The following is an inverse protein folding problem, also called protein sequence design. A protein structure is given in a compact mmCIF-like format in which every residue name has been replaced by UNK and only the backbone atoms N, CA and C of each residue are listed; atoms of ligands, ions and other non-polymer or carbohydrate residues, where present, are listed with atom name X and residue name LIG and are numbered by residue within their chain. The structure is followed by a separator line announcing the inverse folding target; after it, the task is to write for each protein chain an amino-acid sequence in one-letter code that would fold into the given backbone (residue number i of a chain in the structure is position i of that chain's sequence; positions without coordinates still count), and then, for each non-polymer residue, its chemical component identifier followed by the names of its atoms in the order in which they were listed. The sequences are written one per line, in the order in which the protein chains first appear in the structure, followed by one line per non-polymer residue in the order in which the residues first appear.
data_IF_150602311992
#
_entry.id   IF_150602311992
#
_cell.length_a   1.000
_cell.length_b   1.000
_cell.length_c   1.000
_cell.angle_alpha   90.00
_cell.angle_beta   90.00
_cell.angle_gamma   90.00
#
_symmetry.space_group_name_H-M   'P 1'
#
loop_
_entity.id
_entity.type
_entity.pdbx_description
1 polymer ?
#
# COMPACT_ATOMS: atom_id res chain seq x y z
N UNK A 1 33.07 18.73 -8.04
CA UNK A 1 32.00 19.91 -6.99
C UNK A 1 30.81 19.14 -7.39
N UNK A 2 30.58 18.46 -6.71
CA UNK A 2 29.13 18.03 -6.26
C UNK A 2 27.99 18.57 -5.90
N UNK A 3 28.45 19.70 -5.40
CA UNK A 3 27.57 20.14 -4.47
C UNK A 3 27.95 21.86 -4.08
N UNK A 4 27.16 22.31 -4.01
CA UNK A 4 27.46 24.21 -3.99
C UNK A 4 26.07 24.19 -2.92
N UNK A 5 26.66 25.60 -2.67
CA UNK A 5 26.08 26.88 -1.23
C UNK A 5 24.96 26.71 -2.02
N UNK A 6 23.36 26.68 -0.61
CA UNK A 6 22.02 27.55 -0.81
C UNK A 6 21.99 28.63 -1.84
N UNK A 7 22.69 29.83 -1.57
CA UNK A 7 22.80 31.13 -1.76
C UNK A 7 23.51 30.91 -3.20
N UNK A 8 24.47 30.38 -3.27
CA UNK A 8 25.10 30.21 -4.35
C UNK A 8 24.01 29.48 -5.84
N UNK A 9 23.34 28.85 -5.38
CA UNK A 9 22.10 27.97 -6.06
C UNK A 9 21.29 29.32 -6.28
N UNK A 10 21.00 29.52 -5.58
CA UNK A 10 19.39 31.07 -5.71
C UNK A 10 20.37 31.95 -6.53
N UNK A 11 21.56 31.87 -6.39
CA UNK A 11 22.04 33.62 -7.39
C UNK A 11 22.28 32.72 -9.03
N UNK A 12 22.89 31.63 -9.05
CA UNK A 12 22.76 30.86 -10.18
C UNK A 12 21.16 30.96 -11.14
N UNK A 13 20.63 30.42 -9.95
CA UNK A 13 18.81 30.28 -10.43
C UNK A 13 17.87 31.67 -11.03
N UNK A 14 19.04 32.91 -10.11
CA UNK A 14 18.38 34.34 -10.54
C UNK A 14 19.01 35.06 -11.70
N UNK A 15 20.39 34.01 -12.09
CA UNK A 15 20.98 34.93 -13.39
C UNK A 15 19.86 33.96 -14.79
N UNK A 16 19.35 33.04 -14.42
CA UNK A 16 18.26 32.81 -15.31
C UNK A 16 16.62 33.12 -15.27
N UNK A 17 16.69 33.92 -14.11
CA UNK A 17 15.16 34.14 -14.11
C UNK A 17 15.35 35.92 -13.09
N UNK A 18 13.95 36.66 -14.61
CA UNK A 18 14.63 38.17 -13.99
C UNK A 18 14.39 38.55 -12.55
N UNK A 19 13.52 37.45 -11.56
CA UNK A 19 12.93 37.97 -10.36
C UNK A 19 13.74 37.38 -9.67
N UNK A 20 13.23 37.27 -8.24
CA UNK A 20 14.29 36.66 -7.00
C UNK A 20 13.11 35.88 -6.59
N UNK A 21 12.26 36.44 -6.92
CA UNK A 21 10.45 35.66 -6.47
C UNK A 21 10.67 34.29 -7.16
N UNK A 22 10.52 34.50 -8.60
CA UNK A 22 10.51 33.38 -9.24
C UNK A 22 12.15 32.41 -9.33
N UNK A 23 12.79 32.63 -9.25
CA UNK A 23 14.23 31.82 -8.58
C UNK A 23 14.11 31.03 -7.68
N UNK A 24 13.15 31.71 -6.30
CA UNK A 24 13.15 30.60 -5.43
C UNK A 24 12.28 29.43 -5.76
N UNK A 25 11.02 29.96 -6.79
CA UNK A 25 9.94 28.73 -7.10
C UNK A 25 10.37 27.82 -8.25
N UNK A 26 11.62 28.46 -8.55
CA UNK A 26 11.99 27.90 -9.86
C UNK A 26 13.12 26.61 -9.06
N UNK A 27 13.91 26.87 -8.25
CA UNK A 27 14.46 26.36 -7.16
C UNK A 27 13.83 25.26 -6.44
N UNK A 28 12.63 25.29 -5.97
CA UNK A 28 11.86 24.73 -5.25
C UNK A 28 11.14 23.35 -6.23
N UNK A 29 11.35 24.17 -7.71
CA UNK A 29 10.36 22.91 -8.76
C UNK A 29 11.51 22.05 -9.12
N UNK A 30 12.70 22.42 -9.03
CA UNK A 30 13.70 21.61 -9.18
C UNK A 30 14.21 20.65 -8.30
N UNK A 31 13.78 20.93 -6.81
CA UNK A 31 13.54 20.12 -5.61
C UNK A 31 12.50 19.18 -5.67
N UNK A 32 11.38 19.88 -5.93
CA UNK A 32 10.50 19.00 -6.20
C UNK A 32 10.90 17.76 -7.64
N UNK A 33 10.85 17.65 -8.52
CA UNK A 33 11.04 17.26 -9.30
C UNK A 33 12.33 16.08 -9.07
N UNK A 34 13.28 16.01 -8.25
CA UNK A 34 14.08 15.29 -7.78
C UNK A 34 15.40 15.65 -8.62
N UNK A 35 15.43 16.67 -9.67
CA UNK A 35 16.60 16.50 -10.28
C UNK A 35 17.86 17.41 -9.48
N UNK A 36 17.38 17.97 -8.19
CA UNK A 36 18.33 18.50 -7.25
C UNK A 36 17.84 18.28 -6.05
N UNK A 37 19.08 18.24 -5.02
CA UNK A 37 18.10 17.77 -3.56
C UNK A 37 18.64 18.82 -2.84
N UNK A 38 17.78 19.20 -1.96
CA UNK A 38 18.33 20.41 -1.56
C UNK A 38 18.47 20.34 0.27
N UNK A 39 19.96 19.73 0.65
CA UNK A 39 19.91 19.87 2.43
C UNK A 39 20.08 20.47 3.34
N UNK A 40 19.22 21.73 3.48
CA UNK A 40 19.59 23.11 4.45
C UNK A 40 20.29 24.08 3.71
N UNK A 41 21.43 24.22 4.04
CA UNK A 41 22.75 25.03 2.97
C UNK A 41 23.44 24.64 2.29
N UNK A 42 23.23 22.58 1.83
CA UNK A 42 23.90 22.43 0.65
C UNK A 42 23.15 21.81 -0.28
N UNK A 43 23.17 22.28 -1.64
CA UNK A 43 22.57 21.55 -2.79
C UNK A 43 23.53 21.12 -3.52
N UNK A 44 22.61 19.28 -3.66
CA UNK A 44 23.51 18.30 -4.49
C UNK A 44 22.82 18.90 -6.06
N UNK A 45 23.77 18.86 -6.68
CA UNK A 45 23.21 18.86 -8.56
C UNK A 45 23.27 17.53 -8.83
N UNK A 46 23.58 16.69 -8.55
CA UNK A 46 23.83 14.94 -9.01
C UNK A 46 22.88 14.08 -7.95
N UNK A 47 21.98 14.23 -8.14
CA UNK A 47 21.51 13.35 -6.74
C UNK A 47 22.01 11.64 -6.97
N UNK A 48 21.87 11.09 -8.48
CA UNK A 48 22.18 9.78 -8.43
C UNK A 48 23.36 9.56 -8.02
N UNK A 49 24.20 10.61 -7.95
CA UNK A 49 25.98 9.82 -6.89
C UNK A 49 25.81 10.06 -5.80
N UNK A 50 24.77 10.85 -5.27
CA UNK A 50 24.68 10.94 -3.98
C UNK A 50 23.83 9.06 -3.68
N UNK A 51 23.15 8.79 -4.05
CA UNK A 51 22.03 7.74 -4.27
C UNK A 51 23.32 6.53 -4.61
N UNK A 52 23.90 6.82 -5.43
CA UNK A 52 24.89 5.99 -5.28
C UNK A 52 26.14 5.20 -4.72
N UNK A 53 26.52 6.61 -3.82
CA UNK A 53 27.33 6.56 -2.63
C UNK A 53 26.69 6.18 -1.70
N UNK A 54 25.42 6.67 -0.93
CA UNK A 54 24.53 5.73 -0.19
C UNK A 54 24.30 4.37 -0.18
N UNK A 55 24.02 3.85 -1.58
CA UNK A 55 23.41 2.09 -1.86
C UNK A 55 24.97 1.52 -2.03
N UNK A 56 26.21 2.31 -1.47
CA UNK A 56 27.73 1.83 -1.80
C UNK A 56 27.49 1.28 0.30
N UNK A 57 27.24 2.46 0.63
CA UNK A 57 27.77 2.76 1.61
C UNK A 57 26.89 1.68 3.32
N UNK A 58 25.37 1.43 2.55
CA UNK A 58 24.50 0.58 2.52
C UNK A 58 24.70 -1.12 2.68
N UNK A 59 25.87 -0.77 1.05
CA UNK A 59 25.83 -2.19 0.87
C UNK A 59 26.90 -2.75 1.58
N UNK A 60 28.14 -2.27 1.43
CA UNK A 60 29.08 -2.02 2.68
C UNK A 60 29.00 -2.25 4.04
N UNK A 61 28.07 -1.83 4.61
CA UNK A 61 27.71 -1.99 6.22
C UNK A 61 26.79 -3.36 6.62
N UNK A 62 25.94 -3.31 5.14
CA UNK A 62 25.46 -4.43 5.43
C UNK A 62 26.47 -5.82 5.06
N UNK A 63 27.15 -5.63 4.35
CA UNK A 63 28.23 -6.42 3.65
C UNK A 63 29.52 -6.92 4.31
N UNK A 64 29.32 -6.38 5.79
CA UNK A 64 30.12 -6.77 7.03
C UNK A 64 29.85 -8.37 7.48
N UNK A 65 30.49 -9.34 7.17
CA UNK A 65 29.88 -10.64 7.42
C UNK A 65 29.56 -10.94 8.33
N UNK A 66 30.33 -10.00 9.31
CA UNK A 66 30.36 -10.78 11.03
C UNK A 66 29.49 -9.46 11.90
N UNK A 67 28.66 -8.66 11.52
CA UNK A 67 27.44 -7.39 11.96
C UNK A 67 26.63 -8.30 12.66
N UNK A 68 26.58 -8.45 14.37
CA UNK A 68 25.24 -9.53 14.86
C UNK A 68 24.07 -8.92 14.46
N UNK A 69 23.68 -7.90 14.11
CA UNK A 69 22.57 -7.43 13.20
C UNK A 69 22.25 -8.04 11.70
N UNK A 70 23.02 -8.80 11.43
CA UNK A 70 22.50 -9.45 9.95
C UNK A 70 21.88 -10.57 10.43
N UNK A 71 22.45 -11.37 11.42
CA UNK A 71 21.71 -12.75 12.00
C UNK A 71 20.38 -12.31 12.50
N UNK A 72 20.30 -11.57 13.50
CA UNK A 72 18.75 -10.35 13.73
C UNK A 72 17.85 -10.36 12.66
N UNK A 73 18.40 -9.51 11.53
CA UNK A 73 17.36 -9.35 10.54
C UNK A 73 16.88 -10.46 9.93
N UNK A 74 18.17 -11.49 9.60
CA UNK A 74 17.70 -12.42 9.37
C UNK A 74 16.84 -13.39 9.61
N UNK A 75 16.79 -13.57 10.72
CA UNK A 75 15.60 -14.06 11.54
C UNK A 75 14.47 -13.44 11.87
N UNK A 76 14.10 -11.84 11.76
CA UNK A 76 13.05 -11.45 11.69
C UNK A 76 12.78 -11.59 10.48
N UNK A 77 13.15 -11.72 9.25
CA UNK A 77 12.85 -11.95 8.18
C UNK A 77 12.04 -12.87 7.85
N UNK A 78 12.55 -14.08 8.46
CA UNK A 78 12.36 -15.44 8.62
C UNK A 78 11.00 -15.53 9.27
N UNK A 79 10.70 -14.61 10.15
CA UNK A 79 9.28 -14.63 11.42
C UNK A 79 8.25 -13.85 10.47
N UNK A 80 8.68 -12.62 9.99
CA UNK A 80 8.22 -11.63 9.09
C UNK A 80 6.82 -12.55 7.80
N UNK A 81 8.31 -13.79 7.41
CA UNK A 81 8.02 -14.67 6.09
C UNK A 81 6.37 -15.24 6.68
N UNK A 82 6.87 -16.02 7.71
CA UNK A 82 5.83 -16.73 8.54
C UNK A 82 4.28 -16.43 8.73
N UNK A 83 4.49 -15.10 9.27
CA UNK A 83 3.78 -14.53 9.20
C UNK A 83 2.62 -13.72 8.44
N UNK A 84 3.32 -13.43 7.33
CA UNK A 84 3.03 -12.97 6.03
C UNK A 84 2.53 -14.12 5.31
N UNK A 85 2.54 -15.50 5.08
CA UNK A 85 1.72 -17.08 4.63
C UNK A 85 0.76 -17.05 5.53
N UNK A 86 0.83 -17.05 6.82
CA UNK A 86 -0.34 -17.58 7.91
C UNK A 86 -1.72 -16.39 7.67
N UNK A 87 -1.09 -14.85 7.38
CA UNK A 87 -2.23 -13.96 7.23
C UNK A 87 -2.73 -13.96 5.66
N UNK A 88 -1.99 -14.72 4.88
CA UNK A 88 -2.65 -15.07 3.76
C UNK A 88 -3.39 -16.12 3.05
N UNK A 89 -3.47 -16.69 4.08
CA UNK A 89 -3.58 -17.96 4.24
C UNK A 89 -4.99 -17.95 5.10
N UNK A 90 -4.88 -17.28 6.13
CA UNK A 90 -6.17 -16.66 6.88
C UNK A 90 -7.40 -15.83 6.02
N UNK A 91 -6.84 -14.69 5.00
CA UNK A 91 -7.21 -13.86 4.22
C UNK A 91 -8.34 -14.90 3.24
N UNK A 92 -7.53 -15.64 2.13
CA UNK A 92 -7.87 -16.42 1.23
C UNK A 92 -9.01 -17.64 1.65
N UNK A 93 -8.85 -18.30 3.26
CA UNK A 93 -10.03 -19.25 3.51
C UNK A 93 -11.19 -18.17 3.90
N UNK A 94 -10.82 -16.82 4.48
CA UNK A 94 -12.27 -16.16 4.84
C UNK A 94 -13.16 -15.77 3.12
N UNK A 95 -12.76 -15.49 2.08
CA UNK A 95 -12.92 -15.46 0.89
C UNK A 95 -13.84 -16.59 0.36
N UNK A 96 -12.72 -17.37 0.35
CA UNK A 96 -13.71 -18.87 -0.36
C UNK A 96 -14.58 -19.74 0.80
N UNK A 97 -14.73 -19.26 2.19
CA UNK A 97 -15.91 -18.73 2.72
C UNK A 97 -17.12 -18.31 2.39
N UNK A 98 -16.73 -16.80 2.02
CA UNK A 98 -18.00 -15.96 1.60
C UNK A 98 -18.23 -16.77 0.44
N UNK A 99 -17.66 -16.77 -0.73
CA UNK A 99 -17.69 -17.80 -2.03
C UNK A 99 -18.89 -18.93 -1.59
N UNK A 100 -18.51 -19.52 -0.63
CA UNK A 100 -18.83 -21.12 -0.57
C UNK A 100 -20.22 -20.55 0.07
N UNK A 101 -20.59 -19.96 0.57
CA UNK A 101 -22.11 -19.14 1.61
C UNK A 101 -22.78 -18.69 0.09
N UNK A 102 -22.75 -18.38 -0.60
CA UNK A 102 -23.11 -17.65 -1.83
C UNK A 102 -23.74 -18.63 -2.64
N UNK A 103 -22.44 -19.51 -2.91
CA UNK A 103 -23.27 -20.85 -3.81
C UNK A 103 -24.21 -21.56 -3.19
N UNK A 104 -24.27 -21.73 -1.45
CA UNK A 104 -24.62 -22.18 -0.88
C UNK A 104 -26.33 -22.09 -0.99
N UNK A 105 -26.50 -20.80 -0.52
CA UNK A 105 -27.54 -19.95 -0.44
C UNK A 105 -28.32 -19.92 -2.32
N UNK A 106 -27.35 -19.33 -2.76
CA UNK A 106 -28.03 -19.41 -4.21
C UNK A 106 -28.62 -20.89 -4.79
N UNK A 107 -27.67 -21.92 -4.29
CA UNK A 107 -28.60 -23.63 -4.15
C UNK A 107 -29.84 -23.60 -3.62
N UNK A 108 -29.97 -23.32 -2.18
CA UNK A 108 -30.85 -23.24 -1.55
C UNK A 108 -31.95 -22.50 -1.85
N UNK A 109 -31.91 -21.27 -2.67
CA UNK A 109 -32.76 -20.77 -3.59
C UNK A 109 -33.35 -21.39 -4.49
N UNK A 110 -32.64 -21.73 -5.21
CA UNK A 110 -32.95 -22.63 -6.12
C UNK A 110 -33.61 -23.78 -6.04
N UNK A 111 -33.26 -24.59 -4.85
CA UNK A 111 -33.96 -26.37 -4.33
C UNK A 111 -35.40 -25.37 -3.58
N UNK A 112 -35.55 -24.35 -2.68
CA UNK A 112 -36.56 -23.86 -2.25
C UNK A 112 -37.58 -23.53 -3.48
N UNK A 113 -37.68 -22.65 -4.54
CA UNK A 113 -37.77 -21.86 -5.54
C UNK A 113 -38.34 -23.35 -6.95
N UNK A 114 -37.83 -24.45 -6.91
CA UNK A 114 -38.58 -25.19 -8.07
C UNK A 114 -39.23 -26.51 -7.44
N UNK A 115 -39.17 -26.76 -5.62
CA UNK A 115 -39.82 -28.57 -5.17
C UNK A 115 -40.56 -27.87 -3.97
N UNK A 116 -40.32 -26.65 -3.71
CA UNK A 116 -41.06 -26.32 -1.76
C UNK A 116 -42.11 -25.13 -2.38
N UNK A 117 -41.61 -24.05 -3.09
CA UNK A 117 -42.41 -23.12 -3.04
C UNK A 117 -42.77 -22.62 -4.65
N UNK A 118 -43.75 -21.89 -4.58
CA UNK A 118 -44.16 -21.11 -6.53
C UNK A 118 -43.47 -19.92 -6.25
N UNK A 119 -42.67 -19.33 -7.46
CA UNK A 119 -41.95 -18.31 -7.38
C UNK A 119 -42.24 -17.18 -6.72
N UNK A 120 -43.83 -16.71 -6.49
CA UNK A 120 -44.35 -15.54 -6.04
C UNK A 120 -44.13 -15.44 -4.94
N UNK A 121 -43.97 -16.49 -3.92
CA UNK A 121 -43.34 -16.70 -2.55
C UNK A 121 -41.69 -16.21 -2.34
N UNK A 122 -40.98 -16.37 -3.09
CA UNK A 122 -39.76 -16.38 -3.55
C UNK A 122 -39.04 -14.77 -3.88
N UNK A 123 -40.17 -14.85 -4.29
CA UNK A 123 -39.92 -12.74 -5.01
C UNK A 123 -39.62 -11.89 -4.11
N UNK A 124 -40.11 -11.56 -3.23
CA UNK A 124 -40.16 -10.95 -2.35
C UNK A 124 -38.85 -10.94 -1.66
N UNK A 125 -38.32 -12.22 -1.17
CA UNK A 125 -37.57 -12.64 -0.32
C UNK A 125 -36.40 -12.29 -0.89
N UNK A 126 -36.24 -12.45 -2.57
CA UNK A 126 -35.31 -12.66 -3.13
C UNK A 126 -34.54 -11.29 -3.16
N UNK A 127 -35.60 -10.39 -3.47
CA UNK A 127 -35.86 -9.06 -3.02
C UNK A 127 -35.03 -8.39 -2.41
N UNK A 128 -35.41 -8.81 -1.06
CA UNK A 128 -35.00 -8.30 0.46
C UNK A 128 -33.36 -9.04 0.52
N UNK A 129 -33.33 -9.89 0.24
CA UNK A 129 -31.77 -10.74 0.26
C UNK A 129 -31.16 -9.86 -0.88
N UNK A 130 -31.29 -9.84 -1.47
CA UNK A 130 -30.47 -8.81 -2.33
C UNK A 130 -30.24 -7.53 -2.05
N UNK A 131 -31.43 -6.55 -1.64
CA UNK A 131 -31.32 -5.38 -1.03
C UNK A 131 -30.23 -5.09 0.20
N UNK A 132 -30.00 -6.39 1.00
CA UNK A 132 -29.50 -6.31 2.09
C UNK A 132 -28.08 -6.49 1.71
N UNK A 133 -28.14 -7.68 0.84
CA UNK A 133 -26.75 -7.81 0.13
C UNK A 133 -25.88 -6.46 -0.50
N UNK A 134 -26.48 -5.43 -1.02
CA UNK A 134 -26.17 -4.17 -1.72
C UNK A 134 -25.97 -3.02 -0.20
N UNK A 135 -26.90 -3.07 0.33
CA UNK A 135 -26.00 -2.25 1.81
C UNK A 135 -25.44 -2.31 2.51
N UNK A 136 -25.01 -4.07 2.66
CA UNK A 136 -23.73 -4.37 3.38
C UNK A 136 -22.63 -4.45 2.47
N UNK A 137 -23.15 -4.45 1.36
CA UNK A 137 -21.54 -3.98 0.55
C UNK A 137 -21.02 -2.60 0.21
N UNK A 138 -22.19 -1.65 0.23
CA UNK A 138 -22.13 0.20 0.38
C UNK A 138 -21.84 0.69 1.93
N UNK A 139 -21.91 -0.44 2.87
CA UNK A 139 -21.87 0.44 4.16
C UNK A 139 -20.35 0.16 4.50
N UNK A 140 -19.64 -1.11 3.80
CA UNK A 140 -18.12 -1.85 3.89
C UNK A 140 -17.47 -1.08 3.23
N UNK A 141 -18.03 -0.54 1.91
CA UNK A 141 -17.02 0.66 1.11
C UNK A 141 -16.93 1.96 2.25
N UNK A 142 -18.36 2.22 2.47
CA UNK A 142 -18.27 3.67 3.54
C UNK A 142 -16.94 3.85 4.72
N UNK A 143 -17.43 2.29 5.03
CA UNK A 143 -16.40 2.22 6.74
C UNK A 143 -14.99 2.17 6.13
N UNK A 144 -14.41 1.71 5.21
CA UNK A 144 -13.36 1.19 4.47
C UNK A 144 -12.90 2.05 3.29
N UNK A 145 -13.31 2.88 2.95
CA UNK A 145 -12.83 3.49 2.09
C UNK A 145 -11.57 3.25 1.12
N UNK A 146 -11.85 1.96 0.58
CA UNK A 146 -11.01 1.28 -0.06
C UNK A 146 -12.07 1.30 -1.22
N UNK A 147 -11.02 0.70 -2.69
CA UNK A 147 -12.05 0.27 -3.62
C UNK A 147 -12.35 -0.91 -3.71
N UNK A 148 -13.72 -1.33 -4.05
CA UNK A 148 -14.57 -2.83 -4.01
C UNK A 148 -14.01 -3.47 -5.25
N UNK A 149 -12.44 -3.89 -4.85
CA UNK A 149 -11.66 -4.98 -5.80
C UNK A 149 -11.05 -6.37 -4.83
N UNK A 150 -10.73 -7.05 -5.55
CA UNK A 150 -10.37 -8.61 -4.34
C UNK A 150 -9.01 -7.91 -4.31
N UNK A 151 -8.19 -6.94 -4.58
CA UNK A 151 -7.12 -6.79 -4.41
C UNK A 151 -7.11 -5.77 -3.09
N UNK A 152 -7.71 -5.10 -3.58
CA UNK A 152 -8.33 -4.11 -2.36
C UNK A 152 -8.67 -4.14 -0.62
N UNK A 153 -9.84 -5.17 -0.72
CA UNK A 153 -10.10 -5.81 0.11
C UNK A 153 -9.07 -7.23 0.71
N UNK A 154 -7.98 -7.76 -0.29
CA UNK A 154 -7.52 -8.95 0.26
C UNK A 154 -5.76 -7.84 0.96
N UNK A 155 -5.35 -6.88 1.08
CA UNK A 155 -4.45 -6.34 0.65
C UNK A 155 -5.14 -5.80 2.19
N UNK A 156 -6.14 -4.77 2.90
CA UNK A 156 -6.69 -4.38 3.74
C UNK A 156 -6.89 -5.34 5.01
N UNK A 157 -7.24 -6.54 4.77
CA UNK A 157 -7.76 -7.72 5.46
C UNK A 157 -6.46 -8.33 5.77
N UNK A 158 -5.38 -8.24 5.01
CA UNK A 158 -4.21 -8.65 5.13
C UNK A 158 -3.11 -8.05 6.36
N UNK A 159 -3.08 -6.32 5.78
CA UNK A 159 -2.53 -5.53 6.66
C UNK A 159 -2.95 -5.69 8.59
N UNK A 160 -4.48 -5.46 8.13
CA UNK A 160 -4.76 -5.92 9.84
C UNK A 160 -4.50 -7.15 10.19
N UNK A 161 -4.57 -8.21 9.71
CA UNK A 161 -4.09 -9.67 10.24
C UNK A 161 -2.71 -9.70 10.69
N UNK A 162 -2.11 -9.34 9.86
CA UNK A 162 -0.79 -9.13 9.63
C UNK A 162 -0.38 -7.70 11.17
N UNK A 163 -0.84 -7.01 11.34
CA UNK A 163 -0.61 -6.39 12.39
C UNK A 163 -1.07 -6.75 13.44
N UNK A 164 -2.34 -7.29 13.69
CA UNK A 164 -2.74 -8.53 14.97
C UNK A 164 -1.57 -9.81 15.18
N UNK A 165 -1.25 -10.29 14.32
CA UNK A 165 0.08 -11.78 14.42
C UNK A 165 0.85 -11.02 14.96
N UNK A 166 1.37 -9.49 14.43
CA UNK A 166 2.86 -9.32 15.16
C UNK A 166 3.17 -8.71 16.41
N UNK A 167 1.54 -8.55 17.01
CA UNK A 167 1.23 -8.10 18.53
C UNK A 167 1.15 -9.02 19.87
N UNK A 168 0.65 -10.13 18.74
CA UNK A 168 1.03 -11.41 19.54
C UNK A 168 2.21 -12.72 19.96
#
# INVERSE_FOLDING_TARGET
MNSISYSEFVEICDEFCCNREQSLDFAKMLDESGSVIVLGDVVFLRPYQVAKSMNKIISESIASPNDPRRRELEQMEKQKALIDQKAQSLVRGELYFGLGFLVLQTLGFMRLTFWELTWDVMEPICFFVTSIHVVLAYGFFLRTSTEPTFEGYFQRRFKVKQKKLMKT
#
